data_IF_083490341885
#
_entry.id   IF_083490341885
#
_cell.length_a   1.000
_cell.length_b   1.000
_cell.length_c   1.000
_cell.angle_alpha   90.00
_cell.angle_beta   90.00
_cell.angle_gamma   90.00
#
_symmetry.space_group_name_H-M   'P 1'
#
loop_
_entity.id
_entity.type
_entity.pdbx_description
1 polymer ?
#
# COMPACT_ATOMS: atom_id res chain seq x y z
N UNK A 1 -53.39 23.67 -51.25
CA UNK A 1 -51.64 25.06 -51.52
C UNK A 1 -50.62 24.55 -49.86
N UNK A 2 -50.67 23.83 -50.28
CA UNK A 2 -48.88 23.20 -50.61
C UNK A 2 -48.04 24.13 -49.30
N UNK A 3 -47.65 23.64 -48.50
CA UNK A 3 -46.15 23.69 -47.89
C UNK A 3 -45.72 22.66 -47.46
N UNK A 4 -45.33 21.41 -48.21
CA UNK A 4 -44.46 20.39 -47.95
C UNK A 4 -43.29 20.40 -48.56
N UNK A 5 -42.33 20.02 -47.04
CA UNK A 5 -40.82 19.60 -47.56
C UNK A 5 -39.78 20.33 -47.65
N UNK A 6 -38.86 20.34 -46.81
CA UNK A 6 -37.55 19.59 -46.90
C UNK A 6 -36.84 19.17 -45.44
N UNK A 7 -37.37 18.50 -44.95
CA UNK A 7 -36.50 17.65 -44.09
C UNK A 7 -35.22 17.29 -45.16
N UNK A 8 -34.01 17.96 -44.56
CA UNK A 8 -32.92 16.93 -45.10
C UNK A 8 -32.26 16.21 -44.15
N UNK A 9 -32.16 15.41 -44.56
CA UNK A 9 -31.67 14.32 -43.90
C UNK A 9 -29.93 14.29 -43.55
N UNK A 10 -30.08 14.69 -42.17
CA UNK A 10 -28.23 14.58 -42.20
C UNK A 10 -27.60 13.34 -41.31
N UNK A 11 -27.23 12.22 -42.04
CA UNK A 11 -26.56 10.98 -41.60
C UNK A 11 -25.50 11.45 -40.81
N UNK A 12 -25.59 11.51 -39.43
CA UNK A 12 -25.00 11.56 -38.34
C UNK A 12 -24.09 10.04 -38.53
N UNK A 13 -23.13 9.82 -39.14
CA UNK A 13 -22.07 8.98 -39.20
C UNK A 13 -21.37 8.94 -37.70
N UNK A 14 -21.77 8.53 -37.11
CA UNK A 14 -21.08 8.49 -35.73
C UNK A 14 -19.57 7.62 -36.11
N UNK A 15 -18.41 8.34 -36.66
CA UNK A 15 -17.01 7.54 -36.13
C UNK A 15 -16.81 7.21 -35.27
N UNK A 16 -17.12 5.26 -35.27
CA UNK A 16 -16.83 4.20 -33.99
C UNK A 16 -14.99 4.75 -34.22
N UNK A 17 -14.65 5.26 -33.16
CA UNK A 17 -13.15 5.65 -33.30
C UNK A 17 -12.96 4.19 -32.09
N UNK A 18 -12.86 2.66 -32.81
CA UNK A 18 -12.26 1.84 -32.02
C UNK A 18 -10.83 2.34 -31.23
N UNK A 19 -10.73 1.79 -30.13
CA UNK A 19 -9.44 1.88 -29.44
C UNK A 19 -8.53 0.86 -30.12
N UNK A 20 -7.44 2.09 -31.36
CA UNK A 20 -6.02 1.13 -31.69
C UNK A 20 -5.42 0.15 -30.60
N UNK A 21 -5.79 -0.92 -31.01
CA UNK A 21 -5.43 -2.53 -30.03
C UNK A 21 -3.87 -1.88 -30.03
N UNK A 22 -3.68 -1.58 -28.81
CA UNK A 22 -1.59 -1.61 -28.52
C UNK A 22 -1.01 -2.61 -29.19
N UNK A 23 -0.36 -2.38 -30.44
CA UNK A 23 0.51 -3.59 -31.25
C UNK A 23 1.05 -3.92 -30.13
N UNK A 24 1.03 -5.64 -29.68
CA UNK A 24 2.11 -6.01 -28.98
C UNK A 24 3.33 -5.89 -29.69
N UNK A 25 4.34 -4.58 -28.32
CA UNK A 25 5.90 -4.88 -29.36
C UNK A 25 6.29 -5.72 -28.95
N UNK A 26 7.19 -6.10 -30.28
CA UNK A 26 7.86 -7.55 -29.89
C UNK A 26 9.08 -6.71 -29.01
N UNK A 27 9.11 -7.20 -27.72
CA UNK A 27 10.41 -7.67 -26.82
C UNK A 27 11.77 -7.88 -27.27
N UNK A 28 12.65 -6.64 -27.82
CA UNK A 28 13.87 -7.01 -27.91
C UNK A 28 14.66 -7.75 -27.33
N UNK A 29 16.05 -8.48 -27.94
CA UNK A 29 16.95 -9.48 -27.36
C UNK A 29 17.38 -8.23 -26.11
N UNK A 30 18.09 -7.16 -26.49
CA UNK A 30 18.88 -6.36 -25.47
C UNK A 30 17.25 -6.21 -24.33
N UNK A 31 16.31 -6.00 -24.27
CA UNK A 31 15.13 -5.81 -23.68
C UNK A 31 15.25 -6.93 -22.87
N UNK A 32 14.70 -7.80 -23.50
CA UNK A 32 14.94 -9.63 -22.29
C UNK A 32 15.86 -9.59 -21.78
N UNK A 33 17.34 -9.67 -21.89
CA UNK A 33 18.10 -9.77 -21.81
C UNK A 33 18.24 -8.21 -20.30
N UNK A 34 17.75 -6.74 -20.18
CA UNK A 34 18.18 -6.71 -19.08
C UNK A 34 17.00 -6.77 -17.87
N UNK A 35 15.66 -6.97 -18.53
CA UNK A 35 14.86 -7.67 -17.32
C UNK A 35 14.67 -8.88 -17.42
N UNK A 36 15.72 -9.78 -17.79
CA UNK A 36 16.38 -10.90 -16.84
C UNK A 36 17.56 -10.63 -15.93
N UNK A 37 18.01 -9.93 -16.21
CA UNK A 37 19.06 -9.41 -15.48
C UNK A 37 18.38 -8.44 -14.10
N UNK A 38 17.75 -7.86 -13.99
CA UNK A 38 16.81 -6.66 -12.80
C UNK A 38 16.05 -8.23 -12.21
N UNK A 39 15.22 -8.68 -12.77
CA UNK A 39 14.87 -10.04 -11.62
C UNK A 39 15.56 -10.85 -11.62
N UNK A 40 16.89 -11.08 -11.61
CA UNK A 40 18.02 -12.05 -10.74
C UNK A 40 18.80 -11.22 -9.93
N UNK A 41 18.82 -9.51 -10.02
CA UNK A 41 19.46 -8.98 -8.86
C UNK A 41 18.14 -8.83 -8.11
N UNK A 42 16.66 -8.56 -8.40
CA UNK A 42 15.71 -8.63 -7.50
C UNK A 42 16.30 -10.40 -6.38
N UNK A 43 16.07 -11.05 -6.67
CA UNK A 43 16.08 -12.50 -6.28
C UNK A 43 17.65 -12.77 -5.29
N UNK A 44 18.65 -11.87 -6.01
CA UNK A 44 19.63 -12.04 -5.15
C UNK A 44 19.83 -10.91 -4.17
N UNK A 45 18.87 -10.52 -4.13
CA UNK A 45 18.28 -9.15 -3.16
C UNK A 45 19.42 -7.93 -3.29
N UNK A 46 20.06 -7.58 -4.38
CA UNK A 46 20.50 -6.40 -4.68
C UNK A 46 19.15 -5.66 -5.38
N UNK A 47 18.87 -4.70 -4.87
CA UNK A 47 17.70 -3.70 -5.20
C UNK A 47 18.36 -2.35 -5.04
N UNK A 48 18.62 -2.20 -6.93
CA UNK A 48 18.17 -1.06 -7.30
C UNK A 48 17.18 -0.22 -6.98
N UNK A 49 17.61 1.34 -7.04
CA UNK A 49 16.35 1.67 -7.15
C UNK A 49 15.82 1.99 -8.69
N UNK A 50 14.68 1.37 -8.90
CA UNK A 50 13.95 1.39 -10.48
C UNK A 50 14.53 3.01 -10.96
N UNK A 51 15.44 3.12 -11.95
CA UNK A 51 15.82 4.46 -12.60
C UNK A 51 14.54 5.46 -13.10
N UNK A 52 14.11 6.55 -12.65
CA UNK A 52 14.09 7.11 -13.04
C UNK A 52 14.34 7.39 -14.12
N UNK A 53 16.00 6.94 -14.68
CA UNK A 53 16.70 7.52 -15.80
C UNK A 53 17.12 6.41 -16.61
N UNK A 54 16.85 6.96 -18.23
CA UNK A 54 16.74 6.02 -19.06
C UNK A 54 17.62 4.66 -19.07
N UNK A 55 17.82 3.51 -19.62
CA UNK A 55 18.50 2.34 -19.61
C UNK A 55 19.69 2.31 -20.40
N UNK A 56 19.81 3.41 -20.66
CA UNK A 56 20.74 3.77 -21.33
C UNK A 56 20.54 3.55 -23.36
N UNK A 57 20.68 2.89 -24.05
CA UNK A 57 20.03 3.03 -25.04
C UNK A 57 18.79 1.81 -25.81
N UNK A 58 18.70 1.10 -24.36
CA UNK A 58 17.75 0.57 -24.23
C UNK A 58 16.44 1.28 -24.12
N UNK A 59 15.08 0.74 -24.73
CA UNK A 59 13.82 1.69 -24.31
C UNK A 59 13.50 1.29 -23.71
N UNK A 60 12.73 2.04 -22.37
CA UNK A 60 11.87 0.79 -21.20
C UNK A 60 10.49 0.38 -21.90
N UNK A 61 10.28 -0.47 -21.30
CA UNK A 61 8.55 -0.91 -21.64
C UNK A 61 8.08 -1.19 -20.22
N UNK A 62 7.10 -0.21 -20.19
CA UNK A 62 6.12 0.51 -18.94
C UNK A 62 6.07 -0.91 -18.13
N UNK A 63 5.25 -2.26 -18.72
CA UNK A 63 5.00 -3.08 -18.07
C UNK A 63 5.60 -4.35 -17.29
N UNK A 64 6.76 -4.03 -18.44
CA UNK A 64 8.32 -4.82 -17.44
C UNK A 64 8.92 -4.06 -16.55
N UNK A 65 8.60 -2.66 -16.48
CA UNK A 65 9.19 -1.92 -15.17
C UNK A 65 8.44 -2.14 -13.98
N UNK A 66 7.14 -2.42 -14.38
CA UNK A 66 6.08 -2.51 -13.17
C UNK A 66 6.34 -4.03 -12.91
N UNK A 67 6.82 -5.00 -13.33
CA UNK A 67 6.69 -6.37 -13.17
C UNK A 67 7.91 -6.52 -12.40
N UNK A 68 9.41 -5.45 -12.83
CA UNK A 68 10.15 -5.60 -11.90
C UNK A 68 9.86 -4.99 -10.24
N UNK A 69 9.72 -3.44 -10.48
CA UNK A 69 8.84 -3.27 -9.44
C UNK A 69 7.68 -3.74 -8.18
N UNK A 70 6.89 -4.84 -8.95
CA UNK A 70 6.00 -6.09 -8.09
C UNK A 70 7.09 -7.01 -7.85
N UNK A 71 7.82 -7.63 -8.41
CA UNK A 71 8.82 -9.00 -7.91
C UNK A 71 9.75 -8.39 -6.71
N UNK A 72 10.02 -6.42 -6.58
CA UNK A 72 10.88 -5.89 -5.86
C UNK A 72 10.12 -5.84 -4.68
N UNK A 73 9.02 -5.12 -4.62
CA UNK A 73 8.21 -4.82 -3.31
C UNK A 73 7.21 -5.95 -2.72
N UNK A 74 6.71 -6.78 -3.66
CA UNK A 74 6.45 -8.52 -2.65
C UNK A 74 7.84 -9.06 -1.92
N UNK A 75 8.80 -8.70 -1.80
CA UNK A 75 9.77 -9.46 -1.52
C UNK A 75 9.91 -8.53 0.16
N UNK A 76 10.37 -9.63 1.32
CA UNK A 76 10.66 -8.73 2.55
C UNK A 76 12.59 -8.02 2.20
N UNK A 77 12.32 -7.19 3.11
CA UNK A 77 13.58 -6.15 2.84
C UNK A 77 14.18 -5.69 1.61
N UNK A 78 12.99 -5.28 1.15
CA UNK A 78 13.04 -5.11 -0.81
C UNK A 78 13.52 -3.44 -0.85
N UNK A 79 14.23 -2.43 0.27
CA UNK A 79 14.10 -1.44 0.66
C UNK A 79 13.75 -0.21 -0.29
N UNK A 80 12.65 -0.21 -0.15
CA UNK A 80 11.52 0.53 -0.81
C UNK A 80 11.10 1.84 -0.15
N UNK A 81 10.81 3.06 -0.39
CA UNK A 81 10.45 3.37 0.52
C UNK A 81 8.68 3.44 0.98
N UNK A 82 7.41 4.12 1.37
CA UNK A 82 6.38 3.92 1.76
C UNK A 82 5.85 4.56 0.33
N UNK A 83 6.57 5.58 -0.17
CA UNK A 83 5.97 6.84 -1.48
C UNK A 83 6.43 5.74 -2.61
N UNK A 84 7.04 4.73 -2.66
CA UNK A 84 7.08 3.74 -3.99
C UNK A 84 6.43 2.88 -3.90
N UNK A 85 6.04 2.26 -2.43
CA UNK A 85 4.76 1.09 -2.57
C UNK A 85 3.87 2.26 -2.66
N UNK A 86 3.17 3.41 -2.37
CA UNK A 86 2.42 3.67 -2.50
C UNK A 86 1.70 4.25 -4.09
N UNK A 87 2.64 4.37 -4.77
CA UNK A 87 2.93 4.82 -5.91
C UNK A 87 2.21 3.43 -6.60
N UNK A 88 2.83 2.61 -6.85
CA UNK A 88 2.55 1.53 -6.88
C UNK A 88 1.44 0.97 -7.05
N UNK A 89 1.03 0.32 -5.77
CA UNK A 89 -0.51 0.03 -5.55
C UNK A 89 -1.56 1.17 -5.96
N UNK A 90 -1.06 2.22 -6.40
CA UNK A 90 -2.11 2.94 -6.61
C UNK A 90 -2.50 2.58 -8.17
N UNK A 91 -1.07 2.71 -8.95
CA UNK A 91 -1.37 2.52 -10.66
C UNK A 91 -2.01 0.98 -10.56
N UNK A 92 -1.85 0.20 -9.79
CA UNK A 92 -1.65 -1.63 -10.23
C UNK A 92 -2.28 -2.56 -9.24
N UNK A 93 -4.26 -1.61 -8.75
CA UNK A 93 -4.49 -1.97 -7.53
C UNK A 93 -5.08 -3.15 -7.87
N UNK A 94 -5.24 -4.18 -9.22
CA UNK A 94 -5.70 -5.52 -9.35
C UNK A 94 -4.07 -6.57 -9.14
N UNK A 95 -3.24 -6.08 -9.21
CA UNK A 95 -1.74 -6.77 -9.15
C UNK A 95 -1.48 -7.97 -8.06
N UNK A 96 -1.28 -9.10 -8.35
CA UNK A 96 -1.46 -10.46 -7.38
C UNK A 96 -0.46 -10.10 -6.23
N UNK A 97 -0.76 -10.72 -4.91
CA UNK A 97 0.17 -9.98 -3.70
C UNK A 97 -0.06 -8.79 -3.19
N UNK A 98 -1.19 -8.07 -3.49
CA UNK A 98 -1.05 -6.68 -3.16
C UNK A 98 -1.02 -6.31 -1.80
N UNK A 99 -1.50 -7.40 -0.64
CA UNK A 99 -1.77 -7.41 0.61
C UNK A 99 -0.30 -7.49 0.94
N UNK A 100 0.70 -8.28 0.35
CA UNK A 100 2.25 -8.49 0.81
C UNK A 100 2.83 -7.30 0.47
N UNK A 101 2.63 -6.55 -0.88
CA UNK A 101 3.65 -5.39 -0.76
C UNK A 101 2.65 -4.05 0.46
N UNK A 102 1.63 -4.54 0.35
CA UNK A 102 0.83 -3.53 1.53
C UNK A 102 1.48 -3.90 2.80
N UNK A 103 1.82 -5.05 3.52
CA UNK A 103 2.64 -5.46 4.86
C UNK A 103 4.00 -4.72 4.63
N UNK A 104 4.53 -5.08 3.28
CA UNK A 104 6.12 -4.58 3.22
C UNK A 104 5.64 -2.80 3.17
N UNK A 105 5.06 -2.55 2.83
CA UNK A 105 4.77 -1.19 2.91
C UNK A 105 4.73 -0.17 4.38
N UNK A 106 3.88 -1.37 4.63
CA UNK A 106 3.46 -0.44 6.59
C UNK A 106 4.69 -1.14 7.36
N UNK A 107 5.76 -2.09 7.04
CA UNK A 107 7.13 -2.28 7.76
C UNK A 107 7.98 -1.22 7.70
N UNK A 108 8.06 -0.29 6.67
CA UNK A 108 8.76 1.18 6.45
C UNK A 108 8.31 1.57 7.20
N UNK A 109 7.19 2.55 8.18
CA UNK A 109 6.99 3.34 8.75
C UNK A 109 7.61 3.16 10.33
N UNK A 110 8.43 4.25 10.09
CA UNK A 110 9.24 4.29 11.72
C UNK A 110 8.55 5.89 12.30
N UNK A 111 9.30 6.24 13.18
CA UNK A 111 9.50 7.32 13.94
C UNK A 111 9.82 8.34 13.28
N UNK A 112 10.92 8.79 11.86
CA UNK A 112 11.15 9.43 11.43
C UNK A 112 10.14 9.74 10.28
N UNK A 113 9.13 8.92 9.81
CA UNK A 113 7.84 9.02 9.07
C UNK A 113 7.08 10.01 8.90
N UNK A 114 7.03 11.30 8.41
CA UNK A 114 5.87 12.60 8.31
C UNK A 114 4.69 12.00 8.69
N UNK A 115 3.96 12.09 9.49
CA UNK A 115 2.65 12.26 9.86
C UNK A 115 1.75 12.41 8.73
N UNK A 116 2.04 13.50 8.17
CA UNK A 116 1.52 13.23 6.94
C UNK A 116 1.44 12.37 5.69
N UNK A 117 2.43 11.92 5.63
CA UNK A 117 2.68 11.00 4.81
C UNK A 117 2.29 9.57 5.53
N UNK A 118 1.90 9.11 6.76
CA UNK A 118 0.86 8.10 7.41
C UNK A 118 -0.34 8.20 6.81
N UNK A 119 -0.95 9.63 7.57
CA UNK A 119 -2.33 9.80 7.25
C UNK A 119 -2.56 9.53 5.80
N UNK A 120 -2.04 10.12 5.05
CA UNK A 120 -2.36 10.09 3.35
C UNK A 120 -2.27 8.23 2.68
N UNK A 121 -1.07 7.89 3.51
CA UNK A 121 -1.38 6.39 3.15
C UNK A 121 -2.53 5.66 3.74
N UNK A 122 -2.49 5.76 4.92
CA UNK A 122 -3.71 4.90 5.06
C UNK A 122 -5.09 5.69 5.11
N UNK A 123 -5.00 6.76 4.40
CA UNK A 123 -6.52 7.19 3.85
C UNK A 123 -6.43 6.18 2.85
N UNK A 124 -5.91 5.48 1.92
CA UNK A 124 -5.83 5.11 0.59
C UNK A 124 -6.03 3.30 1.18
N UNK A 125 -5.32 2.54 1.72
CA UNK A 125 -4.69 1.30 2.42
C UNK A 125 -4.92 1.21 3.69
N UNK A 126 -6.29 0.91 4.20
CA UNK A 126 -6.20 0.46 5.56
C UNK A 126 -5.54 -0.18 6.33
N UNK A 127 -5.03 0.07 7.94
CA UNK A 127 -3.83 -0.65 8.47
C UNK A 127 -3.91 -2.15 8.35
N UNK A 128 -3.18 -2.90 7.75
CA UNK A 128 -3.13 -4.56 7.93
C UNK A 128 -2.24 -4.57 9.70
N UNK A 129 -1.07 -4.25 10.19
CA UNK A 129 -0.08 -4.32 10.95
C UNK A 129 -0.49 -3.59 12.04
N UNK A 130 -0.53 -4.44 13.49
CA UNK A 130 -0.91 -3.37 14.85
C UNK A 130 0.19 -2.48 14.82
N UNK A 131 1.28 -2.50 14.59
CA UNK A 131 2.39 -1.65 14.68
C UNK A 131 2.24 0.13 13.74
N UNK A 132 1.22 -0.50 12.97
CA UNK A 132 0.78 0.46 11.62
C UNK A 132 -0.11 1.07 12.23
N UNK A 133 -1.42 0.25 12.84
CA UNK A 133 -2.36 1.27 13.29
C UNK A 133 -1.85 1.95 14.56
N UNK A 134 -0.87 1.31 15.53
CA UNK A 134 -0.59 2.56 16.65
C UNK A 134 0.14 3.61 15.87
N UNK A 135 0.73 3.65 14.79
CA UNK A 135 1.97 5.02 14.18
C UNK A 135 0.85 5.36 13.37
N UNK A 136 -0.69 4.91 12.97
CA UNK A 136 -1.58 5.80 12.49
C UNK A 136 -2.41 6.73 13.39
N UNK A 137 -2.57 6.12 14.50
CA UNK A 137 -3.21 6.79 15.41
C UNK A 137 -2.48 8.35 16.34
N UNK A 138 -1.17 7.69 16.30
CA UNK A 138 -0.41 8.83 16.82
C UNK A 138 -0.01 10.01 15.70
N UNK A 139 -0.05 9.54 14.63
CA UNK A 139 -0.46 10.97 13.22
C UNK A 139 -1.21 11.30 13.19
N UNK A 140 -2.57 10.47 13.80
CA UNK A 140 -3.67 11.32 13.72
C UNK A 140 -4.38 12.43 14.93
N UNK A 141 -3.77 11.79 16.38
CA UNK A 141 -3.56 12.81 17.42
C UNK A 141 -3.05 13.88 17.51
N UNK A 142 -1.92 13.48 16.32
CA UNK A 142 -0.89 15.00 16.16
C UNK A 142 -1.62 15.82 15.30
N UNK A 143 -2.28 15.09 14.18
CA UNK A 143 -2.89 15.95 13.64
C UNK A 143 -4.14 16.71 14.00
N UNK A 144 -4.25 16.88 15.27
CA UNK A 144 -5.86 16.76 15.66
C UNK A 144 -7.04 16.30 15.81
N UNK A 145 -6.99 14.71 14.88
CA UNK A 145 -8.06 13.82 14.52
C UNK A 145 -8.12 12.95 15.32
N UNK A 146 -8.38 13.47 17.53
CA UNK A 146 -8.54 12.88 18.14
C UNK A 146 -9.44 11.60 18.03
N UNK A 147 -10.59 11.70 17.27
CA UNK A 147 -12.04 10.52 17.51
C UNK A 147 -11.46 9.61 16.54
N UNK A 148 -10.94 9.90 15.55
CA UNK A 148 -9.89 8.49 14.28
C UNK A 148 -8.71 8.31 15.08
N UNK A 149 -7.82 8.80 15.54
CA UNK A 149 -6.72 8.17 16.61
C UNK A 149 -7.14 7.72 17.89
N UNK A 150 -8.26 7.55 18.23
CA UNK A 150 -8.56 6.87 19.12
C UNK A 150 -9.12 5.73 18.80
N UNK A 151 -10.25 5.46 17.65
CA UNK A 151 -10.34 4.59 16.19
C UNK A 151 -9.21 3.61 16.60
N UNK A 152 -8.07 3.89 15.62
CA UNK A 152 -7.30 3.56 15.45
C UNK A 152 -6.47 2.86 16.50
N UNK A 153 -5.75 3.87 17.77
CA UNK A 153 -5.40 3.23 19.01
C UNK A 153 -6.23 1.69 19.36
N UNK A 154 -7.48 2.02 19.40
CA UNK A 154 -8.14 0.81 19.91
C UNK A 154 -8.07 -0.76 19.01
N UNK A 155 -8.27 -0.21 17.56
CA UNK A 155 -7.86 -1.30 16.42
C UNK A 155 -6.68 -1.98 16.92
N UNK A 156 -5.06 -1.21 17.24
CA UNK A 156 -4.12 -1.67 17.06
C UNK A 156 -4.25 -2.48 18.60
N UNK A 157 -4.69 -1.97 19.93
CA UNK A 157 -4.82 -2.26 21.36
C UNK A 157 -5.55 -3.90 20.96
N UNK A 158 -6.71 -4.22 20.29
CA UNK A 158 -7.18 -5.19 20.02
C UNK A 158 -6.65 -6.65 19.11
N UNK A 159 -5.24 -6.29 18.79
CA UNK A 159 -3.95 -6.89 18.22
C UNK A 159 -3.43 -7.45 19.09
N UNK A 160 -3.18 -8.93 18.94
CA UNK A 160 -1.92 -9.57 19.24
C UNK A 160 -0.33 -8.91 19.04
N UNK A 161 -0.61 -7.73 18.05
CA UNK A 161 0.69 -7.98 17.39
C UNK A 161 1.83 -6.84 17.73
N UNK A 162 1.10 -5.88 19.14
CA UNK A 162 2.22 -5.53 19.64
C UNK A 162 3.15 -5.30 20.45
N UNK A 163 4.28 -5.25 20.40
CA UNK A 163 6.22 -5.31 21.42
C UNK A 163 5.37 -4.64 22.99
N UNK A 164 6.06 -4.88 23.26
CA UNK A 164 5.93 -4.08 24.97
C UNK A 164 6.27 -3.08 24.69
N UNK A 165 6.90 -2.50 24.16
CA UNK A 165 7.11 -0.54 23.85
C UNK A 165 6.36 -0.24 23.38
N UNK A 166 5.77 -0.93 22.24
CA UNK A 166 4.73 -0.31 21.80
C UNK A 166 3.23 -0.45 22.89
N UNK A 167 2.76 -1.65 23.46
CA UNK A 167 2.41 -1.55 24.33
C UNK A 167 2.19 -0.38 25.57
N UNK A 168 3.42 -0.15 25.92
CA UNK A 168 3.64 0.87 26.71
C UNK A 168 3.22 2.53 26.41
N UNK A 169 3.65 2.78 24.79
CA UNK A 169 3.26 3.82 24.33
C UNK A 169 2.03 3.87 24.25
N UNK A 170 1.60 3.02 23.56
CA UNK A 170 0.01 3.31 23.44
C UNK A 170 -0.98 3.41 24.64
N UNK A 171 -1.04 2.73 26.04
CA UNK A 171 -1.50 3.36 26.76
C UNK A 171 -0.92 4.68 27.04
N UNK A 172 0.35 4.49 27.70
CA UNK A 172 0.70 5.93 28.31
C UNK A 172 -0.51 7.26 26.99
N UNK A 173 -0.54 6.69 26.31
CA UNK A 173 -0.96 8.33 25.27
C UNK A 173 -2.29 7.98 25.04
N UNK A 174 -3.12 6.60 25.05
CA UNK A 174 -4.42 6.74 24.63
C UNK A 174 -5.06 5.96 26.58
N UNK A 175 -4.35 5.46 26.98
CA UNK A 175 -4.70 4.29 28.09
C UNK A 175 -6.07 5.14 28.46
N UNK A 176 -6.28 6.20 28.68
CA UNK A 176 -7.82 6.74 29.29
C UNK A 176 -9.02 7.07 28.29
N UNK A 177 -8.66 6.54 26.97
CA UNK A 177 -9.61 6.20 25.91
C UNK A 177 -9.84 4.28 25.79
N UNK A 178 -9.15 4.11 26.42
CA UNK A 178 -9.32 2.65 26.37
C UNK A 178 -10.62 1.87 27.45
N UNK A 179 -11.43 1.44 26.82
CA UNK A 179 -12.61 1.01 27.69
C UNK A 179 -12.02 -0.48 28.37
N UNK A 180 -13.17 -1.06 29.62
CA UNK A 180 -12.90 -2.39 30.27
C UNK A 180 -12.63 -3.21 28.95
N UNK A 181 -13.65 -3.72 28.04
CA UNK A 181 -13.92 -4.28 26.81
C UNK A 181 -12.78 -4.10 25.93
N UNK A 182 -12.09 -3.05 25.49
CA UNK A 182 -10.96 -3.26 24.89
C UNK A 182 -9.81 -4.32 25.61
N UNK A 183 -9.62 -4.23 26.48
CA UNK A 183 -8.56 -4.78 27.31
C UNK A 183 -8.83 -6.35 27.41
N UNK A 184 -10.29 -6.63 27.87
CA UNK A 184 -11.05 -7.96 27.44
C UNK A 184 -10.74 -8.80 26.42
N UNK A 185 -11.04 -7.74 25.44
CA UNK A 185 -11.05 -8.40 23.99
C UNK A 185 -9.37 -8.63 23.53
N UNK A 186 -8.30 -8.21 24.13
CA UNK A 186 -6.68 -7.92 23.83
C UNK A 186 -6.68 -9.07 24.80
N UNK A 187 -6.91 -9.72 25.84
CA UNK A 187 -6.35 -10.91 26.66
C UNK A 187 -7.05 -12.25 26.13
N UNK A 188 -8.39 -12.25 25.61
CA UNK A 188 -8.74 -12.95 24.89
C UNK A 188 -8.23 -13.63 23.30
N UNK A 189 -7.06 -12.69 22.61
CA UNK A 189 -6.82 -12.54 21.38
C UNK A 189 -5.19 -13.46 22.15
N UNK A 190 -4.49 -12.54 23.10
CA UNK A 190 -3.31 -12.88 23.58
C UNK A 190 -3.58 -14.41 23.78
N UNK A 191 -4.21 -14.52 24.52
CA UNK A 191 -4.73 -16.41 24.94
C UNK A 191 -4.69 -17.14 23.65
N UNK A 192 -5.91 -16.58 22.74
CA UNK A 192 -5.94 -17.81 21.73
C UNK A 192 -4.71 -17.38 21.10
N UNK A 193 -3.55 -17.21 20.95
CA UNK A 193 -2.29 -16.82 19.98
C UNK A 193 -1.32 -17.03 20.79
N UNK A 194 -1.55 -17.69 21.55
CA UNK A 194 -0.56 -18.23 23.17
C UNK A 194 0.26 -17.56 23.57
N UNK A 195 0.25 -16.31 23.50
CA UNK A 195 0.83 -15.33 24.07
C UNK A 195 0.63 -14.52 25.40
N UNK A 196 1.20 -15.95 26.31
CA UNK A 196 0.64 -16.11 27.25
C UNK A 196 1.57 -14.91 28.79
N UNK A 197 2.55 -15.07 28.65
CA UNK A 197 3.92 -13.91 29.47
C UNK A 197 2.43 -12.45 28.75
N UNK A 198 2.05 -12.03 27.77
CA UNK A 198 1.70 -11.15 27.34
C UNK A 198 0.17 -10.33 27.92
N UNK A 199 -0.15 -11.66 27.92
CA UNK A 199 -2.09 -11.59 28.70
C UNK A 199 -1.72 -11.28 30.16
N UNK A 200 -0.81 -12.37 30.55
CA UNK A 200 -0.74 -12.09 32.20
C UNK A 200 0.03 -10.40 32.61
N UNK A 201 0.36 -9.52 31.86
CA UNK A 201 0.40 -8.24 31.71
C UNK A 201 -0.69 -7.45 31.93
N UNK A 202 -2.00 -8.08 31.38
CA UNK A 202 -3.24 -7.57 31.32
C UNK A 202 -3.69 -7.52 32.88
N UNK A 203 -3.15 -8.76 33.61
CA UNK A 203 -3.80 -8.64 34.94
C UNK A 203 -3.33 -7.55 36.38
#
# INVERSE_FOLDING_TARGET
MEWLQRLSSAALVAAVILPAAAAAQDITPAQKALYQARLADNNAGRFSALPAAPLGPVAAVPVLDDVVLWDRLRRDGNKATLAEHAAFLARNPDWPQAITIRRNAEKTIDDTTPAAAIIAYFARFPALLAASKWRHAEALMNAGRREAAIAEARGAWDSAGLDVDQEARLLARFGDALRAADHLGRMDKLLWTDQTTAAARML
#
